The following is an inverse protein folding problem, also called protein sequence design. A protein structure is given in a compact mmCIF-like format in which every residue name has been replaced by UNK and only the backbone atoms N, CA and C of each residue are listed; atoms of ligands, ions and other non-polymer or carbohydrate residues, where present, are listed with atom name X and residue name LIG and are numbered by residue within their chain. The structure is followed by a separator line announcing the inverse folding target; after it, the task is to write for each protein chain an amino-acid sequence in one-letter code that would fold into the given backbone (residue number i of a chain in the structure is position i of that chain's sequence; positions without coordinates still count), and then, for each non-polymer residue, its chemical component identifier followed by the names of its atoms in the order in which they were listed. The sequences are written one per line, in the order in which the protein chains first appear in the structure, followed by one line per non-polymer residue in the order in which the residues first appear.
data_IF_087186330569
#
_entry.id   IF_087186330569
#
_cell.length_a   1.000
_cell.length_b   1.000
_cell.length_c   1.000
_cell.angle_alpha   90.00
_cell.angle_beta   90.00
_cell.angle_gamma   90.00
#
_symmetry.space_group_name_H-M   'P 1'
#
loop_
_entity.id
_entity.type
_entity.pdbx_description
1 polymer ?
#
# COMPACT_ATOMS: atom_id res chain seq x y z
N UNK A 1 7.81 16.77 20.13
CA UNK A 1 7.37 18.30 20.94
C UNK A 1 6.23 19.36 20.06
N UNK A 2 5.67 20.01 20.69
CA UNK A 2 4.75 21.04 20.41
C UNK A 2 5.31 21.80 19.05
N UNK A 3 6.91 22.07 18.76
CA UNK A 3 7.60 22.80 18.29
C UNK A 3 7.80 21.73 17.02
N UNK A 4 7.80 20.84 17.39
CA UNK A 4 8.10 20.28 16.04
C UNK A 4 9.03 20.15 15.61
N UNK A 5 10.60 20.14 16.71
CA UNK A 5 11.81 20.26 16.47
C UNK A 5 12.72 19.12 17.42
N UNK A 6 12.22 17.84 18.08
CA UNK A 6 11.90 16.76 18.68
C UNK A 6 11.24 15.85 18.39
N UNK A 7 11.79 14.58 18.31
CA UNK A 7 10.85 13.02 18.80
C UNK A 7 11.63 12.54 19.64
N UNK A 8 10.56 11.86 20.11
CA UNK A 8 11.06 10.14 20.79
C UNK A 8 10.70 9.41 21.05
N UNK A 9 11.13 7.78 20.50
CA UNK A 9 10.98 6.91 20.43
C UNK A 9 10.21 6.26 21.39
N UNK A 10 9.08 5.87 20.91
CA UNK A 10 8.25 5.25 21.73
C UNK A 10 8.02 3.51 21.56
N UNK A 11 9.25 2.93 22.42
CA UNK A 11 9.61 1.41 22.31
C UNK A 11 8.46 1.02 22.28
N UNK A 12 8.23 0.81 23.40
CA UNK A 12 6.62 -0.12 23.58
C UNK A 12 5.11 0.08 23.04
N UNK A 13 5.44 1.63 22.04
CA UNK A 13 3.95 2.18 21.65
C UNK A 13 3.45 2.93 22.41
N UNK A 14 2.04 3.61 21.90
CA UNK A 14 1.18 4.20 23.19
C UNK A 14 0.03 4.42 22.18
N UNK A 15 -1.33 4.41 22.75
CA UNK A 15 -2.46 4.87 22.17
C UNK A 15 -2.56 6.64 22.05
N UNK A 16 -2.63 6.84 20.80
CA UNK A 16 -2.98 8.28 20.69
C UNK A 16 -4.17 9.06 19.79
N UNK A 17 -4.81 9.62 20.49
CA UNK A 17 -6.20 10.43 19.87
C UNK A 17 -5.64 11.45 19.00
N UNK A 18 -5.49 11.12 17.69
CA UNK A 18 -5.45 11.67 16.43
C UNK A 18 -6.90 12.27 15.79
N UNK A 19 -6.44 14.40 15.58
CA UNK A 19 -7.67 14.67 14.77
C UNK A 19 -7.17 14.96 13.04
N UNK A 20 -7.12 14.38 12.01
CA UNK A 20 -6.74 14.73 10.80
C UNK A 20 -7.77 15.17 10.03
N UNK A 21 -7.80 16.49 9.25
CA UNK A 21 -8.52 16.78 8.07
C UNK A 21 -8.69 15.36 7.12
N UNK A 22 -9.54 14.98 6.61
CA UNK A 22 -10.25 14.68 5.19
C UNK A 22 -9.92 14.97 4.41
N UNK A 23 -10.48 14.40 3.08
CA UNK A 23 -10.36 14.70 2.01
C UNK A 23 -11.48 15.93 1.57
N UNK A 24 -12.50 15.59 2.52
CA UNK A 24 -13.81 17.00 2.28
C UNK A 24 -13.07 18.06 3.27
N UNK A 25 -12.22 18.45 4.19
CA UNK A 25 -11.89 19.14 4.72
C UNK A 25 -12.76 19.57 6.05
N UNK A 26 -13.48 18.16 6.26
CA UNK A 26 -13.72 17.89 7.81
C UNK A 26 -12.90 17.39 8.66
N UNK A 27 -13.04 17.43 9.75
CA UNK A 27 -12.09 16.95 10.87
C UNK A 27 -12.48 15.90 11.12
N UNK A 28 -11.87 14.50 11.20
CA UNK A 28 -11.81 12.89 11.95
C UNK A 28 -11.13 12.95 13.09
N UNK A 29 -12.09 12.51 14.16
CA UNK A 29 -10.87 12.00 15.43
C UNK A 29 -10.70 10.17 15.96
N UNK A 30 -9.98 10.13 15.63
CA UNK A 30 -10.05 8.70 16.11
C UNK A 30 -8.54 8.44 16.84
N UNK A 31 -8.65 6.60 17.36
CA UNK A 31 -7.73 6.73 18.25
C UNK A 31 -7.11 5.43 16.98
N UNK A 32 -5.30 6.82 17.28
CA UNK A 32 -4.60 5.47 16.61
C UNK A 32 -3.25 5.04 17.83
N UNK A 33 -3.18 3.50 17.47
CA UNK A 33 -1.86 3.09 18.47
C UNK A 33 -0.86 3.15 17.64
N UNK A 34 0.09 3.55 17.76
CA UNK A 34 1.81 4.07 17.81
C UNK A 34 2.15 2.36 17.40
N UNK A 35 2.88 1.60 16.71
CA UNK A 35 3.36 0.36 17.01
C UNK A 35 4.69 0.24 17.71
N UNK A 36 4.49 -0.47 18.18
CA UNK A 36 6.01 -0.78 19.75
C UNK A 36 7.04 -1.37 18.32
N UNK A 37 8.26 -1.06 19.03
CA UNK A 37 9.49 -1.74 17.96
C UNK A 37 9.57 -2.80 17.53
N UNK A 38 8.90 -3.98 17.75
CA UNK A 38 8.63 -5.57 17.29
C UNK A 38 7.63 -5.03 16.00
N UNK A 39 6.79 -4.54 16.18
CA UNK A 39 6.02 -4.12 15.22
C UNK A 39 5.94 -3.02 13.89
N UNK A 40 6.53 -2.63 14.60
CA UNK A 40 7.63 -1.37 12.98
C UNK A 40 8.52 -2.80 12.34
N UNK A 41 9.45 -3.29 13.17
CA UNK A 41 9.99 -4.48 11.86
C UNK A 41 9.21 -5.29 11.09
N UNK A 42 7.77 -5.54 11.41
CA UNK A 42 6.47 -6.19 10.59
C UNK A 42 6.38 -5.61 8.99
N UNK A 43 6.59 -4.22 9.08
CA UNK A 43 6.98 -3.31 7.78
C UNK A 43 7.67 -3.27 7.56
N UNK A 44 8.88 -2.61 8.25
CA UNK A 44 10.19 -2.53 7.65
C UNK A 44 10.92 -3.36 7.83
N UNK A 45 10.70 -4.33 7.37
CA UNK A 45 11.59 -5.76 7.20
C UNK A 45 12.36 -6.08 5.81
N UNK A 46 13.99 -5.33 5.72
CA UNK A 46 14.32 -5.70 4.21
C UNK A 46 14.55 -7.24 3.85
N UNK A 47 15.03 -7.56 5.47
CA UNK A 47 15.80 -9.13 5.21
C UNK A 47 15.14 -9.72 6.60
N UNK A 48 15.55 -10.65 7.20
CA UNK A 48 15.38 -11.33 8.43
C UNK A 48 16.03 -11.15 9.21
N UNK A 49 17.04 -10.39 8.87
CA UNK A 49 18.60 -9.55 9.55
C UNK A 49 18.65 -7.98 9.53
N UNK A 50 17.71 -7.31 8.77
CA UNK A 50 17.49 -6.17 8.76
C UNK A 50 16.31 -5.49 8.72
N UNK A 51 16.61 -3.95 9.11
CA UNK A 51 15.04 -3.11 9.08
C UNK A 51 15.51 -1.85 8.29
N UNK A 52 14.87 -1.31 7.54
CA UNK A 52 14.81 -0.35 6.57
C UNK A 52 13.95 0.39 6.11
N UNK A 53 14.10 2.04 5.73
CA UNK A 53 12.61 2.71 5.29
C UNK A 53 12.27 1.78 4.11
N UNK A 54 11.00 1.67 4.21
CA UNK A 54 10.03 1.14 2.74
C UNK A 54 10.05 1.85 1.48
N UNK A 55 10.34 3.04 1.50
CA UNK A 55 10.63 3.67 0.45
C UNK A 55 12.05 4.72 0.69
N UNK A 56 12.19 5.44 -0.37
CA UNK A 56 10.96 6.08 -1.20
C UNK A 56 11.81 5.04 -2.76
N UNK A 57 10.41 5.18 -3.83
CA UNK A 57 10.77 4.95 -5.00
C UNK A 57 11.11 5.51 -5.85
N UNK A 58 11.67 5.29 -7.01
CA UNK A 58 11.64 6.64 -8.32
C UNK A 58 10.62 6.57 -8.58
N UNK A 59 9.55 5.17 -9.02
CA UNK A 59 8.03 5.68 -9.36
C UNK A 59 7.36 6.39 -8.51
N UNK A 60 7.38 6.96 -7.61
CA UNK A 60 6.50 7.55 -6.43
C UNK A 60 6.95 8.80 -7.02
N UNK A 61 7.98 9.51 -6.78
CA UNK A 61 8.95 10.17 -7.23
C UNK A 61 8.97 10.98 -8.21
N UNK A 62 8.35 10.36 -9.50
CA UNK A 62 8.63 10.67 -10.69
C UNK A 62 7.26 11.25 -11.43
N UNK A 63 7.03 12.50 -10.72
CA UNK A 63 5.71 13.56 -10.70
C UNK A 63 6.05 14.43 -10.53
N UNK A 64 5.37 15.99 -10.65
CA UNK A 64 5.48 17.13 -10.58
C UNK A 64 5.33 17.67 -8.78
N UNK A 65 5.70 18.18 -7.98
CA UNK A 65 5.51 18.52 -7.05
C UNK A 65 6.13 20.64 -7.01
N UNK A 66 5.27 20.84 -5.72
CA UNK A 66 5.46 22.26 -5.87
C UNK A 66 6.53 22.78 -4.88
N UNK A 67 7.79 23.45 -5.31
CA UNK A 67 9.05 23.87 -4.40
C UNK A 67 8.69 25.40 -4.26
N UNK A 68 8.90 25.80 -3.37
CA UNK A 68 9.48 27.71 -3.18
C UNK A 68 9.82 27.81 -4.30
N UNK A 69 10.63 27.38 -5.12
CA UNK A 69 11.51 27.99 -6.66
C UNK A 69 10.47 27.27 -7.37
N UNK A 70 9.18 26.87 -7.52
CA UNK A 70 7.82 26.51 -8.84
C UNK A 70 7.50 24.83 -8.80
N UNK A 71 7.18 24.71 -9.93
CA UNK A 71 6.71 23.85 -10.26
C UNK A 71 7.87 22.73 -10.95
N UNK A 72 8.46 21.56 -10.42
CA UNK A 72 9.36 20.88 -10.87
C UNK A 72 8.68 18.96 -10.56
N UNK A 73 9.37 18.44 -11.50
CA UNK A 73 9.21 17.11 -11.70
C UNK A 73 11.12 16.82 -10.27
N UNK A 74 10.26 15.75 -9.54
CA UNK A 74 10.69 15.44 -8.61
C UNK A 74 12.27 15.17 -8.03
N UNK A 75 12.07 14.16 -9.38
CA UNK A 75 13.39 13.02 -9.90
C UNK A 75 14.75 14.55 -10.31
N UNK A 76 14.28 15.63 -11.24
CA UNK A 76 14.82 16.20 -11.86
C UNK A 76 15.19 17.14 -10.87
N UNK A 77 14.46 17.69 -9.80
CA UNK A 77 15.09 18.67 -8.73
C UNK A 77 16.27 18.09 -7.97
N UNK A 78 15.97 16.79 -7.25
CA UNK A 78 16.21 16.08 -6.20
C UNK A 78 17.99 15.92 -7.48
N UNK A 79 18.19 15.90 -8.59
CA UNK A 79 19.25 15.30 -9.33
C UNK A 79 19.90 16.86 -9.20
N UNK A 80 19.19 17.81 -9.27
CA UNK A 80 19.76 18.89 -10.01
C UNK A 80 20.34 19.98 -8.28
N UNK A 81 19.55 19.77 -6.95
CA UNK A 81 20.37 19.84 -5.76
C UNK A 81 21.30 18.65 -5.08
N UNK A 82 21.21 17.65 -5.98
CA UNK A 82 22.24 17.12 -5.65
C UNK A 82 22.03 15.92 -4.65
N UNK A 83 20.89 15.75 -4.04
CA UNK A 83 20.03 14.47 -3.49
C UNK A 83 20.19 12.94 -4.10
N UNK A 84 19.75 13.20 -5.32
CA UNK A 84 19.61 11.79 -6.32
C UNK A 84 21.07 11.85 -7.12
N UNK A 85 21.70 10.69 -7.48
CA UNK A 85 22.35 10.16 -8.60
C UNK A 85 21.77 9.15 -9.13
N UNK A 86 22.00 9.54 -10.78
CA UNK A 86 21.85 8.58 -11.98
C UNK A 86 20.00 8.42 -12.32
N UNK A 87 20.01 8.91 -11.64
CA UNK A 87 18.15 9.55 -12.74
C UNK A 87 18.56 9.90 -13.81
N UNK A 88 17.63 9.26 -15.05
CA UNK A 88 17.82 10.17 -16.72
C UNK A 88 17.24 11.57 -16.39
N UNK A 89 18.36 12.36 -17.32
CA UNK A 89 17.98 13.92 -17.64
C UNK A 89 16.38 14.13 -17.82
N UNK A 90 15.98 12.87 -18.71
CA UNK A 90 14.71 13.06 -19.32
C UNK A 90 13.74 12.19 -17.92
N UNK A 91 12.75 12.60 -17.32
CA UNK A 91 12.48 11.98 -16.31
C UNK A 91 10.74 10.91 -16.92
N UNK A 92 10.94 11.05 -17.93
CA UNK A 92 9.67 10.06 -19.06
C UNK A 92 10.37 8.92 -19.46
N UNK A 93 12.16 8.57 -18.96
CA UNK A 93 12.40 7.22 -19.55
C UNK A 93 12.19 6.48 -17.92
N UNK A 94 11.98 7.11 -16.66
CA UNK A 94 11.71 6.78 -15.21
C UNK A 94 10.12 6.36 -15.40
N UNK A 95 10.23 4.64 -14.49
CA UNK A 95 9.13 4.62 -14.53
C UNK A 95 8.03 5.40 -13.47
N UNK A 96 6.86 5.96 -13.65
CA UNK A 96 6.02 6.63 -13.10
C UNK A 96 4.80 5.38 -12.18
N UNK A 97 4.44 5.78 -11.47
CA UNK A 97 3.37 5.64 -10.29
C UNK A 97 1.71 6.18 -10.62
N UNK A 98 0.71 5.06 -11.46
CA UNK A 98 0.00 5.44 -11.13
C UNK A 98 -1.03 6.41 -10.04
N UNK A 99 -1.54 7.29 -9.88
CA UNK A 99 -2.40 8.41 -8.66
C UNK A 99 -3.72 7.72 -8.64
N UNK A 100 -4.01 7.17 -7.65
CA UNK A 100 -5.10 6.33 -6.78
C UNK A 100 -6.28 7.10 -7.43
N UNK A 101 -5.91 8.20 -7.13
CA UNK A 101 -7.13 9.74 -7.24
C UNK A 101 -7.60 9.83 -8.64
N UNK A 102 -6.92 9.76 -9.53
CA UNK A 102 -6.50 10.61 -11.06
C UNK A 102 -7.11 9.29 -11.75
N UNK A 103 -8.07 9.05 -12.77
CA UNK A 103 -8.37 8.16 -13.48
C UNK A 103 -7.25 8.67 -14.65
N UNK A 104 -7.06 10.31 -15.10
CA UNK A 104 -6.22 10.34 -15.88
C UNK A 104 -4.60 9.70 -16.45
N UNK A 105 -4.01 8.94 -15.18
CA UNK A 105 -2.87 9.09 -14.87
C UNK A 105 -2.21 7.75 -15.11
N UNK A 106 -3.50 6.64 -14.93
CA UNK A 106 -3.44 5.14 -15.56
C UNK A 106 -4.42 4.50 -15.55
N UNK A 107 -5.11 3.34 -15.72
CA UNK A 107 -6.05 2.23 -16.50
C UNK A 107 -6.25 2.42 -14.31
N UNK A 108 -7.84 1.52 -14.35
CA UNK A 108 -7.89 0.89 -12.55
C UNK A 108 -7.07 -0.23 -12.77
N UNK A 109 -6.74 -1.41 -13.55
CA UNK A 109 -5.08 -1.82 -13.18
C UNK A 109 -4.54 -1.18 -12.31
N UNK A 110 -3.82 -0.46 -13.88
CA UNK A 110 -2.31 0.56 -12.89
C UNK A 110 -2.53 0.99 -11.67
N UNK A 111 -3.56 1.82 -11.61
CA UNK A 111 -4.25 2.60 -10.25
C UNK A 111 -4.14 1.56 -8.76
N UNK A 112 -4.76 0.70 -9.15
CA UNK A 112 -5.00 -0.64 -8.10
C UNK A 112 -3.66 -0.85 -7.68
N UNK A 113 -2.92 -1.79 -8.58
CA UNK A 113 -2.04 -2.26 -8.53
C UNK A 113 -0.70 -1.60 -7.92
N UNK A 114 -0.74 -0.10 -8.50
CA UNK A 114 -0.02 0.97 -7.55
C UNK A 114 -0.11 0.75 -6.04
N UNK A 115 -1.53 0.88 -5.48
CA UNK A 115 -1.72 0.94 -3.99
C UNK A 115 -1.33 -0.22 -3.61
N UNK A 116 -1.82 -1.35 -4.17
CA UNK A 116 -1.06 -2.19 -3.11
C UNK A 116 0.22 -2.43 -3.24
N UNK A 117 1.00 -2.00 -4.07
CA UNK A 117 2.55 -1.68 -4.18
C UNK A 117 3.04 -0.75 -3.47
N UNK A 118 2.33 -0.16 -2.40
CA UNK A 118 2.13 1.20 -1.73
C UNK A 118 2.26 0.56 -0.56
N UNK A 119 1.04 0.51 -0.31
CA UNK A 119 0.34 -0.24 1.05
C UNK A 119 0.99 -1.53 1.28
N UNK A 120 0.95 -2.67 0.71
CA UNK A 120 0.55 -4.15 1.31
C UNK A 120 1.98 -4.96 0.92
N UNK A 121 2.73 -4.22 -0.17
CA UNK A 121 3.84 -5.03 -0.88
C UNK A 121 5.06 -5.10 -0.07
N UNK A 122 5.00 -4.24 0.86
CA UNK A 122 6.73 -4.22 1.81
C UNK A 122 6.28 -5.56 2.96
N UNK A 123 5.08 -6.00 2.90
CA UNK A 123 4.56 -7.09 3.79
C UNK A 123 4.61 -8.81 2.57
N UNK A 124 3.64 -7.74 1.51
CA UNK A 124 3.56 -9.19 0.68
C UNK A 124 4.46 -9.07 -0.39
N UNK A 125 5.49 -9.64 -0.04
CA UNK A 125 7.12 -10.32 -1.22
C UNK A 125 7.47 -11.29 -0.36
N UNK A 126 8.62 -12.10 -1.43
CA UNK A 126 8.80 -13.38 -1.05
C UNK A 126 10.03 -12.82 0.45
N UNK A 127 10.71 -11.91 0.98
CA UNK A 127 11.54 -11.53 1.94
C UNK A 127 10.80 -10.86 3.41
N UNK A 128 9.36 -10.43 2.76
CA UNK A 128 8.56 -9.96 3.62
C UNK A 128 7.81 -10.60 4.38
N UNK A 129 7.46 -10.01 6.00
CA UNK A 129 6.91 -10.53 7.01
C UNK A 129 5.28 -11.11 6.26
N UNK A 130 5.02 -11.53 5.66
CA UNK A 130 3.50 -11.89 5.02
C UNK A 130 4.27 -13.26 4.04
N UNK A 131 5.50 -13.41 3.47
CA UNK A 131 6.26 -14.07 2.54
C UNK A 131 5.83 -15.30 2.29
N UNK A 132 5.11 -15.87 3.78
CA UNK A 132 4.29 -17.83 3.77
C UNK A 132 3.04 -17.55 3.15
N UNK A 133 2.44 -16.44 2.82
CA UNK A 133 0.82 -16.67 2.12
C UNK A 133 1.41 -17.15 1.00
N UNK A 134 2.06 -16.70 -0.09
CA UNK A 134 2.28 -16.72 -1.22
C UNK A 134 1.72 -15.91 -1.91
N UNK A 135 0.66 -14.44 -1.44
CA UNK A 135 0.65 -13.52 -2.04
C UNK A 135 1.35 -12.57 -1.70
N UNK A 136 1.80 -12.01 -3.45
CA UNK A 136 2.62 -10.77 -3.73
C UNK A 136 2.55 -9.86 -4.80
N UNK A 137 2.24 -8.83 -3.69
CA UNK A 137 1.32 -7.56 -4.46
C UNK A 137 2.42 -6.22 -5.10
N UNK A 138 3.53 -6.85 -5.46
CA UNK A 138 5.01 -6.05 -6.19
C UNK A 138 4.23 -5.87 -6.86
N UNK A 139 4.21 -4.20 -7.68
CA UNK A 139 4.09 -3.62 -9.18
C UNK A 139 4.38 -4.84 -10.02
N UNK A 140 5.79 -4.99 -10.24
CA UNK A 140 6.51 -5.70 -10.45
C UNK A 140 5.83 -7.70 -10.93
N UNK A 141 4.69 -8.11 -10.60
CA UNK A 141 4.00 -8.91 -10.29
C UNK A 141 3.21 -9.59 -11.03
N UNK A 142 4.07 -10.53 -12.10
CA UNK A 142 3.34 -10.93 -13.13
C UNK A 142 1.90 -12.18 -13.25
N UNK A 143 2.93 -13.31 -12.18
CA UNK A 143 1.93 -14.76 -12.14
C UNK A 143 0.37 -14.16 -11.41
N UNK A 144 -0.54 -14.58 -11.89
CA UNK A 144 -1.95 -14.20 -11.54
C UNK A 144 -1.83 -14.77 -10.50
N UNK A 145 -1.25 -16.31 -9.89
CA UNK A 145 -1.42 -16.74 -8.88
C UNK A 145 -0.93 -16.88 -7.29
N UNK A 146 0.24 -16.01 -7.69
CA UNK A 146 1.05 -15.13 -6.55
C UNK A 146 0.81 -13.67 -6.39
N UNK A 147 -0.48 -13.15 -7.57
CA UNK A 147 -1.03 -12.07 -7.16
C UNK A 147 -2.21 -12.24 -6.63
N UNK A 148 -2.67 -13.47 -6.59
CA UNK A 148 -3.63 -13.51 -5.31
C UNK A 148 -5.27 -13.73 -6.58
N UNK A 149 -5.02 -13.92 -7.86
CA UNK A 149 -6.33 -14.12 -8.59
C UNK A 149 -6.52 -16.04 -8.48
N UNK A 150 -7.43 -16.06 -8.27
CA UNK A 150 -7.85 -17.79 -8.08
C UNK A 150 -6.95 -18.44 -7.07
N UNK A 151 -6.05 -18.00 -6.00
CA UNK A 151 -5.52 -18.54 -5.09
C UNK A 151 -6.04 -18.77 -3.96
N UNK A 152 -6.39 -19.51 -3.46
CA UNK A 152 -6.98 -20.29 -2.12
C UNK A 152 -5.49 -19.24 -0.45
N UNK A 153 -6.49 -18.96 0.31
CA UNK A 153 -5.38 -18.12 1.15
C UNK A 153 -4.65 -19.52 1.77
N UNK A 154 -3.54 -19.28 2.47
CA UNK A 154 -2.84 -20.06 3.13
C UNK A 154 -3.07 -19.41 4.90
N UNK A 155 -3.74 -20.30 5.60
CA UNK A 155 -3.74 -20.25 7.00
C UNK A 155 -4.50 -19.07 7.54
N UNK A 156 -5.47 -18.10 6.65
CA UNK A 156 -6.17 -17.09 7.15
C UNK A 156 -7.21 -16.91 8.09
N UNK A 157 -7.75 -18.18 8.32
CA UNK A 157 -8.92 -18.46 9.43
C UNK A 157 -10.14 -17.71 9.39
N UNK A 158 -10.65 -17.00 10.29
CA UNK A 158 -12.02 -15.75 10.11
C UNK A 158 -11.42 -14.75 8.98
N UNK A 159 -10.25 -14.43 8.47
CA UNK A 159 -9.78 -13.29 8.14
C UNK A 159 -10.33 -13.59 6.03
N UNK A 160 -10.96 -15.05 6.23
CA UNK A 160 -11.68 -15.36 4.83
C UNK A 160 -12.78 -14.92 4.51
N UNK A 161 -13.62 -14.46 5.67
CA UNK A 161 -14.83 -14.46 5.48
C UNK A 161 -15.73 -15.28 5.18
N UNK A 162 -15.27 -16.49 4.72
CA UNK A 162 -15.73 -17.55 4.59
C UNK A 162 -15.92 -18.13 3.06
N UNK A 163 -14.95 -16.73 2.13
CA UNK A 163 -14.70 -16.19 0.79
C UNK A 163 -13.93 -17.66 0.51
N UNK A 164 -13.35 -17.74 -0.76
CA UNK A 164 -12.40 -19.26 -1.80
C UNK A 164 -11.19 -18.45 -1.34
N UNK A 165 -11.40 -17.61 -2.31
CA UNK A 165 -10.02 -16.98 -3.40
C UNK A 165 -9.74 -15.48 -2.61
N UNK A 166 -8.22 -15.07 -2.63
CA UNK A 166 -7.81 -14.14 -2.22
C UNK A 166 -8.55 -13.11 -3.77
N UNK A 167 -8.54 -13.24 -4.32
CA UNK A 167 -9.06 -12.41 -5.23
C UNK A 167 -9.95 -13.30 -6.76
N UNK A 168 -11.20 -13.10 -6.56
CA UNK A 168 -11.91 -14.02 -7.52
C UNK A 168 -12.62 -12.71 -8.80
N UNK A 169 -11.86 -13.49 -9.77
CA UNK A 169 -12.37 -12.33 -11.07
C UNK A 169 -13.86 -12.06 -11.26
N UNK A 170 -14.59 -10.85 -11.24
CA UNK A 170 -15.44 -10.39 -11.36
C UNK A 170 -16.54 -10.72 -10.56
N UNK A 171 -15.73 -10.81 -8.97
CA UNK A 171 -16.70 -11.00 -7.73
C UNK A 171 -15.42 -10.48 -6.46
N UNK A 172 -15.77 -8.66 -6.60
CA UNK A 172 -14.74 -8.27 -5.60
C UNK A 172 -16.16 -7.89 -4.25
N UNK A 173 -16.93 -8.71 -3.52
CA UNK A 173 -17.55 -8.66 -2.83
C UNK A 173 -17.16 -10.29 -1.81
N UNK A 174 -16.29 -11.18 -3.37
CA UNK A 174 -16.44 -12.58 -2.67
C UNK A 174 -14.41 -12.54 -2.84
N UNK A 175 -13.69 -11.47 -3.25
CA UNK A 175 -12.90 -11.48 -3.00
C UNK A 175 -12.32 -11.23 -1.31
N UNK A 176 -11.02 -12.32 -1.06
CA UNK A 176 -10.70 -11.75 0.60
C UNK A 176 -9.93 -10.97 0.81
N UNK A 177 -8.95 -10.54 -0.60
CA UNK A 177 -8.23 -9.17 -0.35
C UNK A 177 -9.68 -7.89 0.18
N UNK A 178 -10.48 -7.59 -0.56
CA UNK A 178 -11.53 -6.91 -0.56
C UNK A 178 -12.10 -6.51 0.59
N UNK A 179 -12.78 -8.07 1.25
CA UNK A 179 -13.48 -8.05 2.30
C UNK A 179 -11.99 -7.95 3.59
N UNK A 180 -11.14 -7.82 3.39
CA UNK A 180 -10.13 -7.79 4.62
C UNK A 180 -9.55 -6.22 4.41
N UNK A 181 -9.66 -5.50 3.25
CA UNK A 181 -9.44 -4.19 3.08
C UNK A 181 -10.85 -3.37 3.79
N UNK A 182 -11.94 -3.61 3.87
CA UNK A 182 -12.86 -2.63 3.98
C UNK A 182 -13.51 -3.15 5.88
N UNK A 183 -12.73 -4.52 6.60
CA UNK A 183 -12.24 -4.92 7.78
C UNK A 183 -11.98 -3.64 8.76
N UNK A 184 -12.53 -3.30 9.73
CA UNK A 184 -11.54 -2.90 11.18
C UNK A 184 -11.83 -3.82 12.18
N UNK A 185 -11.95 -4.90 12.00
CA UNK A 185 -11.62 -6.10 13.04
C UNK A 185 -10.23 -6.52 13.01
N UNK A 186 -9.50 -5.76 14.42
CA UNK A 186 -7.81 -6.33 14.48
C UNK A 186 -7.66 -7.80 13.85
N UNK A 187 -8.64 -8.79 13.99
CA UNK A 187 -8.75 -10.02 13.51
C UNK A 187 -8.40 -10.39 11.78
N UNK A 188 -8.90 -9.46 10.99
CA UNK A 188 -9.50 -9.59 9.83
C UNK A 188 -8.71 -8.56 8.86
N UNK A 189 -8.71 -7.21 9.63
CA UNK A 189 -8.20 -6.48 9.03
C UNK A 189 -6.71 -6.01 8.16
N UNK A 190 -6.95 -5.68 7.20
CA UNK A 190 -5.48 -5.43 6.43
C UNK A 190 -5.40 -4.23 6.12
N UNK A 191 -4.04 -3.15 5.94
CA UNK A 191 -2.73 -4.07 7.01
C UNK A 191 -3.33 -4.56 8.31
N UNK A 192 -2.57 -4.91 9.19
CA UNK A 192 -2.76 -5.90 10.87
C UNK A 192 -2.83 -4.34 11.67
N UNK A 193 -1.28 -3.84 11.08
CA UNK A 193 -0.69 -2.46 11.99
C UNK A 193 -1.23 -1.27 10.96
N UNK A 194 -0.85 -0.31 12.04
CA UNK A 194 -0.97 1.23 11.34
C UNK A 194 -2.32 1.67 11.09
N UNK A 195 -3.57 1.01 10.91
CA UNK A 195 -4.52 1.15 10.37
C UNK A 195 -5.66 1.37 11.40
N UNK A 196 -6.49 2.17 11.17
CA UNK A 196 -8.35 2.91 11.94
C UNK A 196 -8.98 2.67 11.36
N UNK A 197 -9.22 3.27 9.93
CA UNK A 197 -10.35 3.69 9.09
C UNK A 197 -9.93 3.09 7.67
N UNK A 198 -10.79 2.70 6.85
CA UNK A 198 -11.03 2.80 5.59
C UNK A 198 -10.88 3.80 4.52
N UNK A 199 -9.72 3.56 3.85
CA UNK A 199 -9.19 4.32 2.68
C UNK A 199 -10.61 4.31 1.62
N UNK A 200 -11.59 4.45 1.43
CA UNK A 200 -12.49 4.37 0.93
C UNK A 200 -12.30 4.22 -0.83
N UNK A 201 -11.45 5.53 -1.07
CA UNK A 201 -11.46 5.82 -2.95
C UNK A 201 -10.40 4.43 -3.26
N UNK A 202 -9.75 3.68 -2.46
CA UNK A 202 -8.79 2.65 -2.66
C UNK A 202 -9.63 1.55 -2.65
N UNK A 203 -10.88 1.49 -1.69
CA UNK A 203 -11.53 0.24 -1.99
C UNK A 203 -12.53 0.11 -3.25
N UNK A 204 -13.05 1.91 -3.88
CA UNK A 204 -13.43 1.63 -4.97
C UNK A 204 -12.77 1.33 -6.19
N UNK A 205 -11.07 1.53 -6.32
CA UNK A 205 -10.52 1.77 -7.37
C UNK A 205 -9.87 0.03 -7.36
N UNK A 206 -9.93 -1.17 -6.18
CA UNK A 206 -9.58 -2.56 -6.12
C UNK A 206 -10.92 -3.37 -6.21
N UNK A 207 -12.63 -2.81 -6.11
CA UNK A 207 -13.46 -3.33 -6.42
C UNK A 207 -13.85 -2.89 -7.72
N UNK A 208 -13.49 -1.97 -8.96
CA UNK A 208 -13.41 -1.66 -9.95
C UNK A 208 -12.38 -2.80 -10.72
N UNK A 209 -11.24 -2.59 -10.23
CA UNK A 209 -10.47 -3.91 -10.75
C UNK A 209 -10.62 -4.84 -10.84
N UNK A 210 -10.95 -5.16 -9.46
CA UNK A 210 -11.58 -7.07 -9.65
C UNK A 210 -12.52 -7.19 -10.73
N UNK A 211 -13.91 -6.40 -10.61
CA UNK A 211 -14.92 -6.61 -10.92
C UNK A 211 -14.79 -6.55 -12.94
N UNK A 212 -13.27 -6.00 -12.98
CA UNK A 212 -12.55 -5.72 -14.51
C UNK A 212 -11.99 -7.39 -14.69
N UNK A 213 -11.66 -8.18 -13.99
CA UNK A 213 -10.82 -9.27 -14.20
C UNK A 213 -11.66 -9.86 -15.35
N UNK A 214 -10.63 -10.61 -16.36
CA UNK A 214 -11.77 -11.73 -16.68
C UNK A 214 -11.33 -12.77 -16.41
N UNK A 215 -12.43 -13.71 -16.54
CA UNK A 215 -12.57 -15.10 -17.01
C UNK A 215 -12.79 -15.50 -15.18
N UNK A 216 -12.77 -16.65 -14.75
CA UNK A 216 -13.16 -17.22 -13.49
C UNK A 216 -12.74 -18.64 -12.88
N UNK A 217 -12.57 -18.85 -11.52
CA UNK A 217 -11.55 -19.76 -10.92
C UNK A 217 -12.06 -21.05 -11.23
N UNK A 218 -12.98 -21.53 -12.27
CA UNK A 218 -13.74 -22.67 -12.65
C UNK A 218 -12.40 -23.84 -12.98
N UNK A 219 -12.14 -25.23 -12.36
CA UNK A 219 -11.00 -25.81 -12.71
C UNK A 219 -10.21 -25.58 -12.19
N UNK A 220 -9.87 -24.64 -10.74
CA UNK A 220 -8.80 -24.78 -9.66
C UNK A 220 -9.27 -25.37 -8.14
#
# INVERSE_FOLDING_TARGET
NAEETEARLKVLGMPLRVTAVQADGQPATFDYNVPNANQCKECHRESFKNTGPIGTKARNLNKDFAYDTGIENQLVHWTRIGILEGAPADPTLAPRAAVLEDPTSGTVEERARTYLDVNCAHCHNPAGAARTTGLFLGIGQTDPLALGICKSPVAAGRGTGGFRYDIEPGKPNQSILLFRMISLDPGIAMPELGRRRVHQEAIDVIREWIASLPGDCSGR
#
